data_IF_094400620817
#
_entry.id   IF_094400620817
#
_cell.length_a   1.000
_cell.length_b   1.000
_cell.length_c   1.000
_cell.angle_alpha   90.00
_cell.angle_beta   90.00
_cell.angle_gamma   90.00
#
_symmetry.space_group_name_H-M   'P 1'
#
loop_
_entity.id
_entity.type
_entity.pdbx_description
1 polymer ?
#
# COMPACT_ATOMS: atom_id res chain seq x y z
N UNK A 1 4.05 18.85 -19.96
CA UNK A 1 4.98 18.96 -21.00
C UNK A 1 6.74 18.32 -20.41
N UNK A 2 6.52 16.50 -20.48
CA UNK A 2 7.80 16.92 -19.82
C UNK A 2 8.82 16.06 -20.85
N UNK A 3 10.02 16.93 -20.22
CA UNK A 3 11.26 16.35 -21.54
C UNK A 3 11.38 15.46 -20.96
N UNK A 4 11.86 14.31 -21.79
CA UNK A 4 12.06 12.81 -21.83
C UNK A 4 13.33 12.78 -21.39
N UNK A 5 13.64 12.10 -20.51
CA UNK A 5 15.26 11.79 -19.45
C UNK A 5 15.61 11.22 -20.31
N UNK A 6 16.50 12.04 -21.38
CA UNK A 6 17.31 11.64 -22.40
C UNK A 6 18.62 10.71 -22.88
N UNK A 7 18.07 10.04 -20.92
CA UNK A 7 19.92 9.57 -20.76
C UNK A 7 19.71 8.49 -20.01
N UNK A 8 19.88 7.66 -20.94
CA UNK A 8 19.29 6.06 -20.45
C UNK A 8 20.12 5.59 -18.60
N UNK A 9 21.40 6.31 -18.47
CA UNK A 9 21.38 5.88 -17.04
C UNK A 9 20.83 6.48 -16.13
N UNK A 10 19.99 7.62 -16.60
CA UNK A 10 19.08 8.32 -15.15
C UNK A 10 17.69 7.46 -15.61
N UNK A 11 16.94 6.97 -16.60
CA UNK A 11 16.13 5.59 -16.45
C UNK A 11 16.59 4.74 -15.26
N UNK A 12 17.87 4.14 -15.30
CA UNK A 12 17.63 2.91 -14.69
C UNK A 12 18.43 3.50 -13.37
N UNK A 13 18.64 4.57 -12.98
CA UNK A 13 18.75 5.04 -11.71
C UNK A 13 17.11 5.33 -11.20
N UNK A 14 16.08 5.72 -11.84
CA UNK A 14 14.86 5.73 -11.55
C UNK A 14 14.27 4.61 -11.11
N UNK A 15 14.47 3.48 -12.19
CA UNK A 15 14.07 2.11 -11.96
C UNK A 15 14.37 1.58 -10.60
N UNK A 16 15.93 1.36 -10.57
CA UNK A 16 16.61 0.98 -9.46
C UNK A 16 15.82 1.77 -7.85
N UNK A 17 15.63 2.75 -7.84
CA UNK A 17 15.21 3.72 -6.98
C UNK A 17 13.52 3.09 -6.37
N UNK A 18 12.46 3.04 -7.78
CA UNK A 18 11.85 2.15 -7.65
C UNK A 18 11.47 1.04 -6.75
N UNK A 19 12.65 0.01 -7.47
CA UNK A 19 12.53 -1.35 -6.97
C UNK A 19 13.37 -1.31 -5.37
N UNK A 20 14.38 -0.56 -5.25
CA UNK A 20 14.68 -0.69 -3.65
C UNK A 20 13.40 0.05 -3.03
N UNK A 21 12.70 1.37 -3.56
CA UNK A 21 11.38 1.78 -3.00
C UNK A 21 10.28 0.66 -2.35
N UNK A 22 9.89 -0.14 -3.43
CA UNK A 22 8.97 -1.40 -3.57
C UNK A 22 9.45 -2.07 -2.31
N UNK A 23 10.62 -2.43 -2.82
CA UNK A 23 10.91 -3.69 -1.65
C UNK A 23 10.70 -2.98 -0.21
N UNK A 24 11.39 -2.12 0.03
CA UNK A 24 11.16 -1.21 1.56
C UNK A 24 9.55 -1.27 2.10
N UNK A 25 9.24 -1.11 1.45
CA UNK A 25 7.71 -0.99 1.60
C UNK A 25 6.97 -2.36 1.99
N UNK A 26 7.17 -3.66 0.95
CA UNK A 26 6.79 -5.04 1.19
C UNK A 26 7.40 -5.51 2.31
N UNK A 27 8.88 -4.89 2.63
CA UNK A 27 9.20 -5.39 3.88
C UNK A 27 8.18 -4.49 5.55
N UNK A 28 7.97 -3.42 5.09
CA UNK A 28 7.22 -2.45 5.87
C UNK A 28 5.68 -3.25 6.55
N UNK A 29 5.28 -3.77 5.07
CA UNK A 29 3.72 -3.94 5.15
C UNK A 29 3.91 -5.65 5.96
N UNK A 30 5.13 -6.22 5.86
CA UNK A 30 4.98 -7.68 6.19
C UNK A 30 5.17 -7.67 7.35
N UNK A 31 6.10 -6.85 7.89
CA UNK A 31 6.91 -6.34 9.03
C UNK A 31 5.46 -5.84 10.12
N UNK A 32 4.49 -5.54 9.81
CA UNK A 32 3.58 -4.65 10.45
C UNK A 32 2.34 -5.12 10.38
N UNK A 33 1.79 -6.04 9.63
CA UNK A 33 -0.04 -6.30 9.20
C UNK A 33 0.14 -7.75 9.24
N UNK A 34 1.04 -8.25 9.08
CA UNK A 34 0.94 -9.97 8.80
C UNK A 34 1.31 -10.74 9.74
N UNK A 35 2.04 -11.57 10.34
CA UNK A 35 2.35 -12.24 11.95
C UNK A 35 2.54 -11.04 12.95
N UNK A 36 3.44 -9.87 12.59
CA UNK A 36 3.31 -9.36 14.09
C UNK A 36 1.82 -9.05 14.08
N UNK A 37 1.26 -8.16 13.78
CA UNK A 37 0.05 -8.09 13.64
C UNK A 37 -0.96 -9.04 14.89
N UNK A 38 -1.21 -10.50 14.52
CA UNK A 38 -1.51 -11.17 15.15
C UNK A 38 -0.89 -11.48 16.77
N UNK A 39 0.55 -11.93 16.49
CA UNK A 39 1.14 -11.88 17.77
C UNK A 39 0.88 -10.49 18.49
N UNK A 40 1.17 -9.23 18.23
CA UNK A 40 0.82 -8.18 19.19
C UNK A 40 -0.32 -8.27 19.55
N UNK A 41 -1.87 -8.71 18.90
CA UNK A 41 -2.97 -8.70 19.05
C UNK A 41 -3.18 -9.77 20.50
N UNK A 42 -2.87 -11.24 19.82
CA UNK A 42 -2.38 -11.76 20.99
C UNK A 42 -1.89 -11.17 22.31
N UNK A 43 -0.43 -10.82 22.29
CA UNK A 43 -0.34 -10.08 23.48
C UNK A 43 -0.85 -9.34 24.36
N UNK A 44 -1.65 -8.41 23.51
CA UNK A 44 -2.59 -7.63 24.37
C UNK A 44 -4.09 -8.28 24.94
N UNK A 45 -4.29 -9.43 24.40
CA UNK A 45 -5.33 -10.53 25.24
C UNK A 45 -6.63 -10.52 24.45
N UNK A 46 -6.39 -10.07 22.86
CA UNK A 46 -7.62 -9.88 22.25
C UNK A 46 -7.79 -11.85 21.77
N UNK A 47 -9.45 -11.83 21.84
CA UNK A 47 -9.77 -13.26 21.59
C UNK A 47 -9.72 -13.34 19.76
N UNK A 48 -9.40 -14.74 19.71
CA UNK A 48 -9.22 -15.15 18.54
C UNK A 48 -9.81 -14.62 17.19
N UNK A 49 -11.47 -14.62 17.51
CA UNK A 49 -12.37 -14.02 16.12
C UNK A 49 -12.14 -12.74 16.16
N UNK A 50 -11.69 -11.55 17.20
CA UNK A 50 -11.63 -9.91 17.13
C UNK A 50 -10.25 -10.34 16.11
N UNK A 51 -9.00 -10.93 16.39
CA UNK A 51 -8.08 -11.13 15.69
C UNK A 51 -8.18 -11.86 14.19
N UNK A 52 -9.03 -12.42 13.75
CA UNK A 52 -9.53 -12.79 12.44
C UNK A 52 -10.27 -11.60 11.53
N UNK A 53 -10.95 -10.76 12.31
CA UNK A 53 -11.79 -9.67 12.10
C UNK A 53 -10.56 -8.59 11.70
N UNK A 54 -9.82 -8.22 12.40
CA UNK A 54 -8.20 -7.55 11.95
C UNK A 54 -7.67 -8.13 10.73
N UNK A 55 -7.33 -9.36 10.84
CA UNK A 55 -6.75 -9.74 9.50
C UNK A 55 -7.57 -9.81 8.30
N UNK A 56 -9.07 -9.82 8.09
CA UNK A 56 -9.27 -9.79 7.25
C UNK A 56 -9.82 -8.84 6.64
N UNK A 57 -9.84 -7.30 7.69
CA UNK A 57 -9.67 -5.97 6.80
C UNK A 57 -9.15 -5.89 5.72
N UNK A 58 -7.86 -6.31 5.53
CA UNK A 58 -6.79 -6.11 4.45
C UNK A 58 -7.36 -6.72 3.18
N UNK A 59 -8.31 -7.46 3.52
CA UNK A 59 -8.55 -8.16 2.16
C UNK A 59 -9.74 -7.30 1.94
N UNK A 60 -10.97 -7.41 2.42
CA UNK A 60 -11.84 -6.59 2.18
C UNK A 60 -12.04 -5.28 2.14
N UNK A 61 -11.30 -4.92 2.35
CA UNK A 61 -10.44 -3.06 1.92
C UNK A 61 -10.18 -3.20 0.68
N UNK A 62 -9.21 -4.26 0.16
CA UNK A 62 -9.32 -4.36 -1.82
C UNK A 62 -10.20 -3.77 -2.68
N UNK A 63 -11.05 -4.23 -2.39
CA UNK A 63 -12.50 -3.92 -3.07
C UNK A 63 -12.85 -2.21 -3.52
N UNK A 64 -12.32 -1.50 -2.58
CA UNK A 64 -12.09 0.30 -2.70
C UNK A 64 -10.99 0.62 -3.52
N UNK A 65 -10.03 -0.20 -3.87
CA UNK A 65 -9.29 -0.04 -5.31
C UNK A 65 -9.92 0.71 -6.21
N UNK A 66 -11.24 0.26 -6.67
CA UNK A 66 -12.01 0.82 -7.41
C UNK A 66 -12.21 2.18 -7.47
N UNK A 67 -12.29 2.48 -6.07
CA UNK A 67 -12.84 3.83 -6.43
C UNK A 67 -11.60 4.89 -6.19
N UNK A 68 -10.16 3.98 -6.61
CA UNK A 68 -9.24 5.68 -6.53
C UNK A 68 -9.36 5.47 -8.15
N UNK A 69 -9.89 4.78 -9.07
CA UNK A 69 -10.10 5.34 -9.98
C UNK A 69 -10.19 7.10 -10.62
N UNK A 70 -11.41 7.06 -10.29
CA UNK A 70 -12.28 8.60 -10.33
C UNK A 70 -11.54 9.64 -9.28
N UNK A 71 -11.03 8.85 -8.35
CA UNK A 71 -10.02 9.78 -7.79
C UNK A 71 -8.84 10.49 -8.00
N UNK A 72 -8.06 9.12 -9.18
CA UNK A 72 -6.65 9.81 -9.72
C UNK A 72 -7.41 10.66 -11.08
N UNK A 73 -8.83 10.23 -11.35
CA UNK A 73 -8.55 11.54 -12.79
C UNK A 73 -8.61 12.57 -11.86
N UNK A 74 -9.38 12.99 -10.42
CA UNK A 74 -9.33 14.35 -9.85
C UNK A 74 -8.26 15.02 -9.73
N UNK A 75 -7.75 13.92 -8.39
CA UNK A 75 -6.53 14.68 -7.97
C UNK A 75 -5.03 14.17 -8.56
N UNK A 76 -4.76 13.22 -9.49
CA UNK A 76 -3.65 13.20 -10.36
C UNK A 76 -3.34 11.67 -9.53
N UNK A 77 -2.85 10.77 -10.25
CA UNK A 77 -1.93 9.94 -10.11
C UNK A 77 -1.26 9.61 -9.32
N UNK A 78 0.06 10.73 -9.39
CA UNK A 78 1.11 11.06 -8.36
C UNK A 78 0.69 11.42 -6.91
N UNK A 79 -0.24 12.64 -7.03
CA UNK A 79 -0.64 13.37 -5.97
C UNK A 79 -1.18 12.33 -4.64
N UNK A 80 -2.30 11.63 -5.47
CA UNK A 80 -2.83 10.81 -4.76
C UNK A 80 -2.20 9.35 -3.98
N UNK A 81 -1.47 9.29 -4.79
CA UNK A 81 -0.39 7.97 -4.43
C UNK A 81 0.64 8.41 -3.02
N UNK A 82 1.36 9.39 -3.17
CA UNK A 82 2.18 9.84 -2.06
C UNK A 82 1.07 10.81 -0.87
N UNK A 83 -0.07 11.13 -1.14
CA UNK A 83 -0.63 11.56 0.20
C UNK A 83 -1.05 10.34 1.08
N UNK A 84 -1.66 9.37 -0.07
CA UNK A 84 -2.06 8.01 0.57
C UNK A 84 -1.33 7.18 1.50
N UNK A 85 0.12 7.29 0.65
CA UNK A 85 1.40 6.53 1.30
C UNK A 85 1.96 7.27 2.71
N UNK A 86 1.66 8.45 2.39
CA UNK A 86 2.42 8.97 4.10
C UNK A 86 1.17 8.88 5.35
N UNK A 87 -0.32 9.06 4.65
CA UNK A 87 -1.29 9.47 5.39
C UNK A 87 -1.25 8.10 6.53
N UNK A 88 -1.07 6.53 5.56
CA UNK A 88 -1.18 5.37 6.20
C UNK A 88 -0.62 5.14 7.66
N UNK A 89 0.59 5.52 7.39
CA UNK A 89 1.66 5.06 8.41
C UNK A 89 1.08 6.25 10.09
N UNK A 90 0.61 7.08 9.89
CA UNK A 90 -0.23 7.86 10.40
C UNK A 90 -0.82 7.12 11.68
N UNK A 91 -1.85 6.48 10.90
CA UNK A 91 -2.74 5.65 11.73
C UNK A 91 -2.00 4.32 12.25
N UNK A 92 -0.69 4.07 12.16
CA UNK A 92 -0.14 2.64 12.60
C UNK A 92 0.68 3.62 13.86
N UNK A 93 0.55 4.40 13.87
CA UNK A 93 0.99 5.42 15.37
C UNK A 93 -0.31 4.74 16.39
N UNK A 94 -1.28 4.62 16.39
CA UNK A 94 -2.34 4.46 17.32
C UNK A 94 -2.11 2.87 17.91
N UNK A 95 -1.17 1.83 17.49
CA UNK A 95 -0.25 0.90 17.53
C UNK A 95 0.39 1.35 19.08
N UNK A 96 1.07 2.08 19.15
CA UNK A 96 2.02 2.79 19.96
C UNK A 96 1.05 3.13 21.01
N UNK A 97 0.02 3.45 21.03
CA UNK A 97 -1.23 4.08 21.90
C UNK A 97 -2.05 2.75 22.54
N UNK A 98 -2.20 1.39 21.94
CA UNK A 98 -3.11 0.53 22.27
C UNK A 98 -2.65 -0.24 23.58
N UNK A 99 -1.50 -0.29 24.18
CA UNK A 99 -0.82 -1.21 24.99
C UNK A 99 -1.23 -0.23 26.44
N UNK A 100 -1.43 0.73 26.27
CA UNK A 100 -1.50 2.05 27.74
C UNK A 100 -3.23 1.83 28.00
N UNK A 101 -3.89 1.11 27.34
CA UNK A 101 -5.37 0.79 27.62
C UNK A 101 -6.07 -0.35 27.34
N UNK A 102 -4.56 -1.44 28.09
CA UNK A 102 -5.09 -2.95 28.34
C UNK A 102 -6.20 -3.27 29.43
N UNK A 103 -5.89 -2.27 30.17
CA UNK A 103 -7.21 -2.91 30.73
C UNK A 103 -8.77 -2.51 30.14
N UNK A 104 -8.86 -2.21 28.94
CA UNK A 104 -10.09 -2.11 28.69
C UNK A 104 -10.01 -3.18 27.03
N UNK A 105 -10.30 -4.23 26.98
CA UNK A 105 -10.10 -4.82 25.34
C UNK A 105 -11.01 -4.53 24.71
N UNK A 106 -12.15 -4.11 24.63
CA UNK A 106 -13.13 -3.56 23.86
C UNK A 106 -12.57 -2.11 23.56
N UNK A 107 -12.13 -0.97 23.79
CA UNK A 107 -11.47 -0.27 23.41
C UNK A 107 -10.47 -0.40 22.69
N UNK A 108 -9.20 -1.20 23.19
CA UNK A 108 -8.02 -1.74 22.41
C UNK A 108 -8.58 -2.36 21.03
N UNK A 109 -9.92 -3.20 21.26
CA UNK A 109 -9.88 -3.85 19.88
C UNK A 109 -10.61 -2.50 18.58
N UNK A 110 -10.92 -1.53 19.35
CA UNK A 110 -11.88 -0.61 18.38
C UNK A 110 -10.61 0.42 17.71
N UNK A 111 -9.94 0.73 18.79
CA UNK A 111 -8.51 1.51 18.14
C UNK A 111 -7.71 0.55 17.42
N UNK A 112 -7.29 -0.41 17.17
CA UNK A 112 -6.75 -1.29 16.48
C UNK A 112 -7.31 -1.48 14.96
N UNK A 113 -8.53 -1.97 15.40
CA UNK A 113 -9.56 -1.86 14.08
C UNK A 113 -9.89 -0.33 13.50
N UNK A 114 -9.97 0.51 13.81
CA UNK A 114 -9.85 1.78 13.43
C UNK A 114 -8.41 2.22 12.89
N UNK A 115 -7.76 1.50 13.23
CA UNK A 115 -5.79 2.16 12.69
C UNK A 115 -5.96 1.23 11.34
N UNK A 116 -6.58 -0.16 11.56
CA UNK A 116 -5.99 -1.20 10.67
C UNK A 116 -7.13 -0.58 9.44
N UNK A 117 -8.19 -0.06 9.20
CA UNK A 117 -9.13 -0.08 8.84
C UNK A 117 -8.91 0.93 7.84
N UNK A 118 -8.14 2.28 7.92
CA UNK A 118 -7.38 3.49 7.81
C UNK A 118 -6.59 3.06 6.82
N UNK A 119 -5.93 2.11 8.09
CA UNK A 119 -4.42 2.13 7.05
C UNK A 119 -4.77 1.09 5.63
N UNK A 120 -5.66 0.09 5.56
CA UNK A 120 -6.04 -1.00 4.96
C UNK A 120 -6.90 -0.09 3.64
N UNK A 121 -7.44 1.18 3.40
CA UNK A 121 -8.46 2.05 2.44
C UNK A 121 -7.03 2.60 1.70
N UNK A 122 -6.44 3.53 2.90
CA UNK A 122 -5.32 4.37 2.32
C UNK A 122 -4.40 3.30 1.10
N UNK A 123 -3.71 2.04 1.91
CA UNK A 123 -3.21 1.17 1.26
C UNK A 123 -3.60 0.90 -0.23
N UNK A 124 -5.10 0.42 -0.18
CA UNK A 124 -5.93 0.12 -1.64
C UNK A 124 -5.65 1.36 -2.32
N UNK A 125 -6.14 2.27 -1.52
CA UNK A 125 -6.36 3.36 -2.68
C UNK A 125 -4.65 3.81 -3.58
N UNK A 126 -3.50 3.64 -2.20
CA UNK A 126 -2.32 4.17 -2.83
C UNK A 126 -1.43 2.81 -4.02
N UNK A 127 -1.75 1.80 -3.97
CA UNK A 127 -1.60 0.45 -4.63
C UNK A 127 -1.97 0.57 -6.27
N UNK A 128 -3.38 1.12 -5.92
CA UNK A 128 -4.28 1.35 -7.58
C UNK A 128 -4.00 2.86 -8.24
N UNK A 129 -3.36 3.18 -7.25
CA UNK A 129 -2.77 5.09 -8.23
C UNK A 129 -1.40 4.83 -8.36
N UNK A 130 -0.64 4.17 -7.79
CA UNK A 130 0.32 4.26 -8.00
C UNK A 130 1.14 3.31 -9.16
N UNK A 131 -0.20 2.45 -9.72
CA UNK A 131 0.11 1.62 -11.19
C UNK A 131 0.58 2.90 -12.08
N UNK A 132 -0.69 3.40 -12.44
CA UNK A 132 -0.81 4.68 -13.60
C UNK A 132 0.44 5.48 -13.51
N UNK A 133 1.01 6.10 -12.25
CA UNK A 133 2.14 6.80 -11.88
C UNK A 133 3.18 6.24 -12.53
N UNK A 134 3.53 5.20 -12.54
CA UNK A 134 4.58 4.43 -12.57
C UNK A 134 4.77 4.30 -14.33
N UNK A 135 3.61 3.98 -14.71
CA UNK A 135 3.74 3.81 -16.59
C UNK A 135 3.77 5.18 -17.18
N UNK A 136 3.77 6.41 -16.62
CA UNK A 136 4.02 7.77 -16.97
C UNK A 136 6.04 7.52 -17.08
N UNK A 137 6.76 6.49 -16.33
CA UNK A 137 8.21 6.58 -16.79
C UNK A 137 8.64 5.39 -17.23
N UNK A 138 7.81 4.30 -17.44
CA UNK A 138 8.25 3.28 -17.71
C UNK A 138 8.06 3.83 -19.34
N UNK A 139 8.84 3.82 -20.32
CA UNK A 139 8.74 4.30 -21.91
C UNK A 139 8.12 2.57 -22.24
N UNK A 140 6.86 2.73 -22.96
CA UNK A 140 6.36 1.97 -23.45
C UNK A 140 7.07 0.82 -24.44
N UNK A 141 8.07 1.19 -24.91
CA UNK A 141 9.17 0.19 -25.75
C UNK A 141 9.16 -1.00 -25.22
N UNK A 142 8.74 -1.67 -24.43
CA UNK A 142 8.57 -3.04 -24.24
C UNK A 142 7.70 -4.20 -24.91
N UNK A 143 6.40 -3.17 -25.27
CA UNK A 143 4.74 -3.55 -25.48
C UNK A 143 5.05 -3.89 -26.87
N UNK A 144 6.17 -3.56 -27.72
CA UNK A 144 6.46 -4.54 -29.34
C UNK A 144 7.72 -5.32 -29.20
N UNK A 145 7.35 -6.11 -28.18
CA UNK A 145 8.07 -7.63 -28.93
C UNK A 145 7.04 -8.02 -30.02
N UNK A 146 7.51 -7.60 -31.15
CA UNK A 146 6.47 -8.19 -32.04
C UNK A 146 7.35 -9.88 -32.06
N UNK A 147 6.51 -10.77 -31.85
CA UNK A 147 6.57 -12.11 -32.05
C UNK A 147 7.09 -12.56 -33.66
N UNK A 148 8.23 -13.18 -33.80
CA UNK A 148 8.51 -12.83 -35.17
C UNK A 148 7.34 -13.46 -35.73
N UNK A 149 6.87 -13.22 -36.43
CA UNK A 149 5.58 -14.07 -37.74
C UNK A 149 6.73 -14.58 -38.39
N UNK A 150 6.36 -15.97 -38.00
CA UNK A 150 6.89 -17.21 -38.63
C UNK A 150 6.27 -17.15 -39.81
N UNK A 151 6.85 -16.64 -41.54
CA UNK A 151 6.58 -16.54 -41.96
C UNK A 151 6.81 -18.06 -42.99
N UNK A 152 5.47 -19.04 -42.78
CA UNK A 152 5.46 -20.02 -43.36
C UNK A 152 5.77 -20.03 -45.04
#
# INVERSE_FOLDING_TARGET
MFNLISNEKEKMKVINYYHFSTALQMCAVIGTVAAPLTLYSVELGLDPDRIGILGSLMAFCQVLALISIPLTLYFGSKILSIWTLFSRYIFLLIFLIAPFYQENLTLVFYLLFFAMLMFSILRSLSEAAFVPWMQEFIPVSYTHLTLPTTNS
#
